data_IF_420182144597
#
_entry.id   IF_420182144597
#
_cell.length_a   1.000
_cell.length_b   1.000
_cell.length_c   1.000
_cell.angle_alpha   90.00
_cell.angle_beta   90.00
_cell.angle_gamma   90.00
#
_symmetry.space_group_name_H-M   'P 1'
#
loop_
_entity.id
_entity.type
_entity.pdbx_description
1 polymer ?
#
# COMPACT_ATOMS: atom_id res chain seq x y z
N UNK A 1 -21.96 -10.72 -3.02
CA UNK A 1 -21.08 -11.53 -3.97
C UNK A 1 -20.97 -12.90 -3.28
N UNK A 2 -20.78 -13.29 -2.01
CA UNK A 2 -20.82 -14.12 -1.25
C UNK A 2 -22.25 -14.59 -0.96
N UNK A 3 -22.57 -16.02 -1.22
CA UNK A 3 -23.67 -16.57 -0.31
C UNK A 3 -24.18 -16.46 1.42
N UNK A 4 -24.39 -15.27 1.44
CA UNK A 4 -23.68 -14.77 3.24
C UNK A 4 -24.76 -15.44 3.95
N UNK A 5 -26.45 -16.53 3.65
CA UNK A 5 -27.54 -16.99 4.41
C UNK A 5 -26.27 -18.32 4.39
N UNK A 6 -25.49 -18.70 4.07
CA UNK A 6 -24.79 -19.70 4.19
C UNK A 6 -23.98 -19.66 5.43
N UNK A 7 -24.01 -20.71 6.63
CA UNK A 7 -22.75 -20.27 7.89
C UNK A 7 -21.12 -20.65 6.87
N UNK A 8 -20.96 -21.49 5.96
CA UNK A 8 -19.43 -20.64 5.39
C UNK A 8 -19.61 -19.58 4.78
N UNK A 9 -20.35 -18.98 4.18
CA UNK A 9 -20.75 -17.36 3.78
C UNK A 9 -20.21 -16.34 4.66
N UNK A 10 -21.06 -16.73 5.72
CA UNK A 10 -21.28 -15.45 6.76
C UNK A 10 -19.49 -15.37 7.39
N UNK A 11 -19.13 -17.13 8.00
CA UNK A 11 -18.02 -16.83 8.07
C UNK A 11 -16.98 -16.13 7.22
N UNK A 12 -17.19 -16.00 5.73
CA UNK A 12 -15.94 -15.59 4.73
C UNK A 12 -16.10 -14.23 5.32
N UNK A 13 -17.28 -13.55 5.26
CA UNK A 13 -17.67 -12.45 5.06
C UNK A 13 -17.62 -11.63 6.66
N UNK A 14 -17.14 -12.62 7.37
CA UNK A 14 -16.10 -12.18 8.70
C UNK A 14 -15.00 -12.00 8.79
N UNK A 15 -14.65 -12.46 8.01
CA UNK A 15 -12.82 -12.61 7.84
C UNK A 15 -12.27 -11.47 7.01
N UNK A 16 -13.22 -10.54 6.01
CA UNK A 16 -13.31 -9.51 5.78
C UNK A 16 -13.34 -8.22 6.09
N UNK A 17 -12.52 -7.47 6.10
CA UNK A 17 -12.55 -6.15 7.07
C UNK A 17 -12.03 -4.96 6.06
N UNK A 18 -13.08 -4.16 6.52
CA UNK A 18 -13.08 -2.82 5.57
C UNK A 18 -13.04 -2.11 6.31
N UNK A 19 -12.51 -0.67 5.66
CA UNK A 19 -12.08 0.34 6.72
C UNK A 19 -12.04 2.05 5.60
N UNK A 20 -11.94 3.06 6.20
CA UNK A 20 -11.78 4.07 5.56
C UNK A 20 -10.90 4.59 6.31
N UNK A 21 -9.95 5.28 4.84
CA UNK A 21 -8.85 5.64 5.08
C UNK A 21 -7.91 4.45 5.54
N UNK A 22 -6.98 4.85 6.11
CA UNK A 22 -5.51 3.48 6.77
C UNK A 22 -5.25 4.06 8.20
N UNK A 23 -6.09 2.86 8.80
CA UNK A 23 -6.05 2.76 10.44
C UNK A 23 -4.71 2.22 10.89
N UNK A 24 -3.79 2.80 11.85
CA UNK A 24 -3.23 1.76 12.62
C UNK A 24 -3.56 0.56 12.94
N UNK A 25 -2.83 -0.83 12.80
CA UNK A 25 -1.35 -0.61 12.43
C UNK A 25 -1.13 -0.58 11.03
N UNK A 26 -2.45 -0.95 9.60
CA UNK A 26 -2.12 -1.33 8.97
C UNK A 26 -1.46 0.15 7.85
N UNK A 27 -1.26 1.62 8.26
CA UNK A 27 -0.24 2.37 8.01
C UNK A 27 1.06 2.53 7.92
N UNK A 28 1.47 1.64 8.34
CA UNK A 28 2.80 1.65 8.36
C UNK A 28 3.48 0.04 7.86
N UNK A 29 2.48 -0.65 7.32
CA UNK A 29 2.30 -1.82 6.20
C UNK A 29 2.63 -1.67 4.60
N UNK A 30 3.46 -2.51 4.15
CA UNK A 30 3.02 -2.42 2.58
C UNK A 30 1.39 -3.01 1.91
N UNK A 31 0.90 -1.84 2.17
CA UNK A 31 -0.54 -2.01 1.04
C UNK A 31 -0.08 -2.74 -0.41
N UNK A 32 -1.34 -3.55 -0.63
CA UNK A 32 -0.98 -4.37 -1.96
C UNK A 32 -1.97 -3.72 -2.56
N UNK A 33 -1.76 -3.90 -3.93
CA UNK A 33 -2.76 -3.09 -4.84
C UNK A 33 -3.11 -4.64 -6.75
N UNK A 34 -4.25 -4.67 -6.56
CA UNK A 34 -4.69 -5.55 -7.12
C UNK A 34 -4.95 -5.13 -8.60
N UNK A 35 -4.23 -5.15 -9.57
CA UNK A 35 -4.13 -4.97 -11.05
C UNK A 35 -5.76 -4.93 -11.96
N UNK A 36 -5.70 -5.44 -11.64
CA UNK A 36 -7.56 -6.42 -12.12
C UNK A 36 -8.44 -5.11 -11.90
N UNK A 37 -8.16 -4.77 -10.46
CA UNK A 37 -9.19 -3.50 -10.11
C UNK A 37 -9.06 -2.02 -10.77
N UNK A 38 -7.92 -2.27 -11.09
CA UNK A 38 -7.38 -0.61 -11.00
C UNK A 38 -7.98 0.22 -12.04
N UNK A 39 -8.29 1.41 -11.98
CA UNK A 39 -9.25 2.16 -12.75
C UNK A 39 -8.51 2.72 -14.29
N UNK A 40 -6.97 3.13 -14.14
CA UNK A 40 -6.32 3.41 -14.99
C UNK A 40 -6.34 1.81 -15.85
N UNK A 41 -6.02 0.82 -15.87
CA UNK A 41 -6.09 -0.44 -16.75
C UNK A 41 -7.50 -0.50 -16.82
N UNK A 42 -8.34 -0.37 -16.55
CA UNK A 42 -9.95 -0.89 -16.68
C UNK A 42 -10.58 -0.22 -17.56
N UNK A 43 -10.39 1.05 -16.99
CA UNK A 43 -10.87 2.25 -18.03
C UNK A 43 -10.37 3.15 -19.61
N UNK A 44 -10.70 3.54 -20.58
CA UNK A 44 -10.06 3.96 -21.30
C UNK A 44 -10.01 5.97 -21.10
N UNK A 45 -9.09 6.33 -21.38
CA UNK A 45 -8.93 7.60 -21.00
C UNK A 45 -10.55 8.38 -21.78
N UNK A 46 -10.60 9.79 -20.96
CA UNK A 46 -11.90 10.60 -21.43
C UNK A 46 -13.42 9.96 -20.59
N UNK A 47 -13.30 8.68 -20.49
CA UNK A 47 -14.30 7.84 -19.57
C UNK A 47 -14.65 8.54 -18.47
N UNK A 48 -16.33 9.08 -17.87
CA UNK A 48 -16.56 9.39 -16.54
C UNK A 48 -16.34 8.27 -15.61
N UNK A 49 -16.15 8.87 -14.12
CA UNK A 49 -16.23 7.90 -12.89
C UNK A 49 -16.53 8.55 -11.84
N UNK A 50 -16.93 7.72 -10.81
CA UNK A 50 -17.10 8.70 -9.62
C UNK A 50 -16.23 8.17 -8.60
N UNK A 51 -16.70 8.91 -7.77
CA UNK A 51 -15.22 8.38 -6.56
C UNK A 51 -16.65 8.14 -5.58
N UNK A 52 -16.37 7.17 -5.02
CA UNK A 52 -17.46 6.31 -3.87
C UNK A 52 -17.37 7.27 -2.82
N UNK A 53 -16.47 7.82 -2.40
CA UNK A 53 -16.13 8.59 -0.87
C UNK A 53 -17.42 9.81 -1.39
N UNK A 54 -16.80 10.49 -2.39
CA UNK A 54 -17.91 12.03 -2.61
C UNK A 54 -18.99 11.40 -3.09
N UNK A 55 -19.45 10.40 -3.56
CA UNK A 55 -21.04 9.92 -3.49
C UNK A 55 -21.30 9.41 -2.23
N UNK A 56 -20.91 9.26 -1.56
CA UNK A 56 -21.20 8.40 0.22
C UNK A 56 -21.16 9.60 0.54
N UNK A 57 -20.77 10.70 0.81
CA UNK A 57 -21.01 11.95 1.27
C UNK A 57 -22.53 13.30 0.66
N UNK A 58 -22.39 13.03 -0.52
CA UNK A 58 -23.39 13.61 -0.99
C UNK A 58 -25.10 12.87 -0.01
N UNK A 59 -24.97 11.37 -0.64
CA UNK A 59 -25.83 10.39 0.17
C UNK A 59 -25.88 11.04 1.56
N UNK A 60 -25.22 11.67 2.57
CA UNK A 60 -25.24 11.77 4.03
C UNK A 60 -24.28 11.19 4.57
N UNK A 61 -23.08 10.63 4.18
CA UNK A 61 -22.16 9.69 4.97
C UNK A 61 -21.38 11.44 5.71
N UNK A 62 -21.54 11.21 7.16
CA UNK A 62 -21.00 13.04 8.03
C UNK A 62 -19.41 12.76 8.10
N UNK A 63 -18.23 11.72 7.78
CA UNK A 63 -17.13 11.61 8.21
C UNK A 63 -16.11 11.74 7.01
N UNK A 64 -16.94 12.19 5.99
CA UNK A 64 -15.75 12.23 4.67
C UNK A 64 -15.10 13.17 4.92
N UNK A 65 -15.21 14.68 5.84
CA UNK A 65 -13.87 15.41 6.10
C UNK A 65 -12.77 15.31 7.16
N UNK A 66 -13.75 14.35 8.21
CA UNK A 66 -12.72 13.59 9.29
C UNK A 66 -11.44 12.87 8.56
N UNK A 67 -12.23 11.93 7.78
CA UNK A 67 -11.33 11.07 6.72
C UNK A 67 -9.86 11.24 6.26
N UNK A 68 -10.43 12.50 5.46
CA UNK A 68 -9.90 13.61 5.03
C UNK A 68 -8.45 14.18 5.54
N UNK A 69 -8.81 14.87 6.79
CA UNK A 69 -8.05 15.18 7.49
C UNK A 69 -7.10 14.29 7.81
N UNK A 70 -7.24 12.97 8.98
CA UNK A 70 -6.80 11.99 9.18
C UNK A 70 -5.51 11.50 8.02
N UNK A 71 -5.97 11.30 6.88
CA UNK A 71 -5.27 10.71 5.66
C UNK A 71 -4.38 11.84 5.09
N UNK A 72 -4.27 13.25 5.63
CA UNK A 72 -3.19 14.15 5.35
C UNK A 72 -2.38 13.99 6.39
N UNK A 73 -2.74 14.00 7.72
CA UNK A 73 -2.02 13.46 8.87
C UNK A 73 -0.88 12.16 8.74
N UNK A 74 -1.63 11.40 7.94
CA UNK A 74 -0.92 10.12 7.56
C UNK A 74 0.41 10.07 6.66
N UNK A 75 -0.39 11.06 5.73
CA UNK A 75 0.88 11.20 4.42
C UNK A 75 2.11 11.74 4.91
N UNK A 76 2.08 12.79 5.62
CA UNK A 76 2.93 13.75 6.20
C UNK A 76 3.81 12.71 6.87
N UNK A 77 3.45 12.06 8.05
CA UNK A 77 4.38 10.87 8.64
C UNK A 77 4.95 10.11 7.74
N UNK A 78 4.02 9.35 7.11
CA UNK A 78 4.56 8.86 5.88
C UNK A 78 5.67 9.34 4.82
N UNK A 79 5.27 10.20 4.33
CA UNK A 79 6.58 11.33 3.76
C UNK A 79 7.58 11.57 4.25
N UNK A 80 7.84 11.86 5.67
CA UNK A 80 8.84 11.78 6.60
C UNK A 80 9.81 10.35 6.63
N UNK A 81 8.90 9.72 7.39
CA UNK A 81 9.56 8.03 6.85
C UNK A 81 9.95 7.34 5.62
N UNK A 82 9.63 7.66 4.41
CA UNK A 82 10.00 7.37 3.50
C UNK A 82 11.58 8.02 2.89
N UNK A 83 11.31 9.34 3.54
CA UNK A 83 12.85 10.47 3.14
C UNK A 83 13.78 10.25 4.02
N UNK A 84 13.68 9.72 5.25
CA UNK A 84 14.68 8.40 5.85
C UNK A 84 14.95 7.24 5.17
N UNK A 85 13.98 6.84 4.66
CA UNK A 85 14.18 5.01 4.33
C UNK A 85 15.13 5.74 3.01
N UNK A 86 14.93 6.55 2.14
CA UNK A 86 15.29 6.85 0.69
C UNK A 86 17.20 7.01 1.13
N UNK A 87 17.26 8.54 2.49
CA UNK A 87 18.72 8.43 3.06
C UNK A 87 19.62 7.11 3.66
N UNK A 88 18.78 6.14 4.50
CA UNK A 88 19.32 4.76 4.27
C UNK A 88 19.64 3.77 3.39
N UNK A 89 18.37 3.88 2.07
CA UNK A 89 18.93 3.22 0.99
C UNK A 89 20.64 3.65 0.46
N UNK A 90 20.68 5.19 0.39
CA UNK A 90 21.45 5.42 -0.33
C UNK A 90 23.01 5.19 0.15
N UNK A 91 22.81 5.30 2.01
CA UNK A 91 23.88 4.52 2.53
C UNK A 91 24.00 3.30 2.53
N UNK A 92 23.34 2.66 2.62
CA UNK A 92 23.50 0.90 2.39
C UNK A 92 24.25 0.54 1.02
N UNK A 93 23.82 1.16 -0.14
CA UNK A 93 24.43 1.07 -1.41
C UNK A 93 25.95 1.73 -1.27
N UNK A 94 26.42 2.34 -0.53
CA UNK A 94 27.42 2.94 -0.68
C UNK A 94 28.20 1.84 -0.06
N UNK A 95 27.53 1.38 1.25
CA UNK A 95 28.33 0.48 2.39
C UNK A 95 28.56 -1.04 1.27
N UNK A 96 27.16 -1.39 0.59
CA UNK A 96 27.40 -2.48 -0.55
C UNK A 96 28.62 -2.40 -1.36
N UNK A 97 28.85 -1.43 -2.03
CA UNK A 97 29.91 -1.16 -2.63
C UNK A 97 31.15 -0.82 -2.07
N UNK A 98 31.81 -0.83 -1.00
CA UNK A 98 33.11 -1.24 -0.07
C UNK A 98 33.12 -2.52 0.01
N UNK A 99 31.99 -3.09 0.68
CA UNK A 99 32.02 -4.63 0.87
C UNK A 99 31.97 -5.38 -0.47
N UNK A 100 31.84 -5.12 -1.55
CA UNK A 100 32.00 -5.75 -2.35
C UNK A 100 33.73 -5.80 -2.76
N UNK A 101 34.44 -4.70 -2.91
CA UNK A 101 35.99 -4.25 -3.01
C UNK A 101 36.66 -5.53 -1.83
N UNK A 102 36.08 -5.86 -0.74
CA UNK A 102 36.40 -6.23 0.56
C UNK A 102 35.71 -7.88 0.22
N UNK A 103 35.04 -8.03 -0.09
CA UNK A 103 34.70 -9.74 -0.36
C UNK A 103 35.14 -10.19 -2.11
N UNK A 104 35.85 -9.54 -2.70
CA UNK A 104 36.32 -10.01 -4.16
C UNK A 104 36.17 -11.68 -4.20
N UNK A 105 37.09 -12.88 -4.29
CA UNK A 105 36.48 -13.89 -4.40
C UNK A 105 35.63 -14.60 -3.77
N UNK A 106 34.90 -14.68 -2.71
CA UNK A 106 33.74 -14.74 -2.08
C UNK A 106 32.69 -14.70 -3.02
N UNK A 107 32.43 -13.57 -3.72
CA UNK A 107 31.37 -13.10 -4.40
C UNK A 107 30.78 -14.26 -5.44
N UNK A 108 32.01 -14.51 -5.98
CA UNK A 108 31.95 -15.69 -7.00
C UNK A 108 31.61 -17.04 -6.67
N UNK A 109 31.46 -17.47 -5.57
CA UNK A 109 30.68 -18.12 -4.78
C UNK A 109 29.24 -18.36 -4.52
N UNK A 110 29.37 -16.97 -3.87
CA UNK A 110 27.56 -16.85 -3.75
C UNK A 110 26.81 -15.77 -5.16
N UNK A 111 27.32 -15.71 -5.89
CA UNK A 111 26.69 -15.35 -7.79
C UNK A 111 26.14 -16.51 -7.88
N UNK A 112 26.13 -17.71 -8.32
CA UNK A 112 25.18 -18.78 -8.64
C UNK A 112 23.63 -18.78 -7.48
N UNK A 113 23.85 -18.26 -6.19
CA UNK A 113 22.78 -18.84 -5.13
C UNK A 113 22.11 -16.97 -5.19
N UNK A 114 22.50 -16.04 -5.68
CA UNK A 114 21.94 -14.91 -5.44
C UNK A 114 20.90 -14.56 -6.83
N UNK A 115 19.53 -14.39 -6.49
CA UNK A 115 18.76 -13.94 -6.97
C UNK A 115 18.32 -12.78 -7.54
#
# INVERSE_FOLDING_TARGET
MIPHKTKRGAAALARLKAYEGVPPPYDKMKRMVIPDALKVLRLQAGHKYCLLGRLSSEVGWNHYDTIKELERKRKERSQAAYERKKQLNKLRIKAEKVAEEKLGPQLEVIAPIKY
#
